data_IF_441107470253
#
_entry.id   IF_441107470253
#
_cell.length_a   1.000
_cell.length_b   1.000
_cell.length_c   1.000
_cell.angle_alpha   90.00
_cell.angle_beta   90.00
_cell.angle_gamma   90.00
#
_symmetry.space_group_name_H-M   'P 1'
#
loop_
_entity.id
_entity.type
_entity.pdbx_description
1 polymer ?
#
# COMPACT_ATOMS: atom_id res chain seq x y z
N UNK A 1 25.26 -25.79 -45.36
CA UNK A 1 25.23 -24.78 -44.74
C UNK A 1 23.84 -24.38 -44.25
N UNK A 2 23.47 -24.28 -42.94
CA UNK A 2 22.42 -24.28 -42.16
C UNK A 2 22.14 -23.02 -41.45
N UNK A 3 21.06 -22.49 -41.77
CA UNK A 3 20.64 -20.95 -41.35
C UNK A 3 19.90 -20.94 -40.19
N UNK A 4 20.45 -20.92 -39.26
CA UNK A 4 19.83 -20.53 -37.95
C UNK A 4 19.21 -19.31 -37.40
N UNK A 5 17.55 -19.47 -37.99
CA UNK A 5 16.78 -18.55 -37.88
C UNK A 5 16.18 -17.60 -36.19
N UNK A 6 16.62 -17.04 -35.49
CA UNK A 6 16.20 -16.81 -34.40
C UNK A 6 15.04 -16.22 -34.06
N UNK A 7 13.94 -16.51 -33.77
CA UNK A 7 13.06 -15.58 -33.35
C UNK A 7 12.83 -14.92 -32.37
N UNK A 8 12.87 -13.44 -32.45
CA UNK A 8 12.92 -12.56 -31.20
C UNK A 8 11.50 -12.40 -30.82
N UNK A 9 10.70 -12.68 -30.09
CA UNK A 9 9.96 -12.76 -29.18
C UNK A 9 9.71 -11.26 -28.35
N UNK A 10 9.30 -10.15 -29.14
CA UNK A 10 9.23 -8.87 -28.37
C UNK A 10 8.25 -9.09 -27.15
N UNK A 11 8.91 -9.34 -25.67
CA UNK A 11 7.78 -9.40 -24.59
C UNK A 11 7.12 -7.82 -24.69
N UNK A 12 6.21 -7.60 -25.18
CA UNK A 12 5.62 -6.77 -24.29
C UNK A 12 5.00 -6.39 -22.82
N UNK A 13 5.92 -5.87 -22.06
CA UNK A 13 5.24 -5.55 -20.95
C UNK A 13 4.07 -4.76 -20.19
N UNK A 14 3.29 -5.18 -20.55
CA UNK A 14 2.30 -4.67 -20.21
C UNK A 14 2.27 -3.89 -18.91
N UNK A 15 2.75 -2.48 -18.46
CA UNK A 15 2.61 -1.98 -17.59
C UNK A 15 1.24 -2.39 -16.67
N UNK A 16 1.50 -2.74 -15.47
CA UNK A 16 0.12 -3.35 -14.49
C UNK A 16 -0.30 -1.75 -13.77
N UNK A 17 -1.36 -1.39 -14.63
CA UNK A 17 -1.82 -0.74 -13.68
C UNK A 17 -1.62 -0.37 -12.14
N UNK A 18 -1.55 0.78 -11.53
CA UNK A 18 -1.87 0.44 -9.74
C UNK A 18 -3.02 0.49 -9.90
N UNK A 19 -3.32 -0.31 -8.74
CA UNK A 19 -4.45 -1.29 -8.15
C UNK A 19 -5.01 0.16 -6.98
N UNK A 20 -6.24 0.43 -7.13
CA UNK A 20 -6.93 1.74 -6.25
C UNK A 20 -6.67 1.08 -4.87
N UNK A 21 -6.51 2.06 -4.37
CA UNK A 21 -6.63 1.91 -2.60
C UNK A 21 -7.65 1.30 -1.85
N UNK A 22 -7.45 0.25 -1.32
CA UNK A 22 -8.71 -0.03 -0.49
C UNK A 22 -8.98 0.51 0.66
N UNK A 23 -10.23 1.00 0.51
CA UNK A 23 -11.23 1.86 1.29
C UNK A 23 -11.71 1.26 2.36
N UNK A 24 -11.53 1.42 3.69
CA UNK A 24 -12.07 0.69 4.75
C UNK A 24 -13.16 1.91 5.70
N UNK A 25 -14.00 1.53 6.28
CA UNK A 25 -14.82 2.47 7.14
C UNK A 25 -14.11 1.88 8.51
N UNK A 26 -14.67 2.79 9.90
CA UNK A 26 -13.90 2.82 10.93
C UNK A 26 -13.73 1.43 11.58
N UNK A 27 -15.30 0.93 11.55
CA UNK A 27 -15.43 -0.45 11.96
C UNK A 27 -14.52 -1.52 11.40
N UNK A 28 -14.19 -1.55 9.69
CA UNK A 28 -13.70 -2.43 8.92
C UNK A 28 -12.41 -2.49 9.63
N UNK A 29 -11.57 -1.07 9.82
CA UNK A 29 -10.19 -0.98 9.98
C UNK A 29 -9.70 -1.36 11.41
N UNK A 30 -10.48 -1.01 12.11
CA UNK A 30 -10.61 -1.56 13.38
C UNK A 30 -10.66 -3.15 13.97
N UNK A 31 -11.91 -3.51 13.00
CA UNK A 31 -11.56 -5.63 13.08
C UNK A 31 -10.19 -5.76 12.46
N UNK A 32 -9.64 -5.42 11.22
CA UNK A 32 -8.84 -5.57 10.96
C UNK A 32 -7.55 -5.51 11.68
N UNK A 33 -7.28 -4.53 12.17
CA UNK A 33 -6.43 -4.43 13.42
C UNK A 33 -6.11 -5.09 14.23
N UNK A 34 -7.40 -5.73 15.02
CA UNK A 34 -7.28 -6.47 15.79
C UNK A 34 -7.04 -8.48 15.61
N UNK A 35 -7.39 -7.93 14.05
CA UNK A 35 -7.14 -9.53 13.23
C UNK A 35 -5.67 -9.80 13.03
N UNK A 36 -4.75 -8.73 13.71
CA UNK A 36 -3.32 -8.45 12.83
C UNK A 36 -2.67 -8.52 11.62
N UNK A 37 -4.31 -7.95 10.37
CA UNK A 37 -3.88 -8.00 9.19
C UNK A 37 -3.34 -6.47 8.87
N UNK A 38 -3.70 -5.73 9.42
CA UNK A 38 -2.88 -4.34 9.08
C UNK A 38 -1.90 -3.42 10.09
N UNK A 39 -1.43 -2.58 9.71
CA UNK A 39 -0.80 -1.64 10.24
C UNK A 39 -0.91 -0.35 10.10
N UNK A 40 -1.97 0.47 11.58
CA UNK A 40 -2.24 1.71 11.33
C UNK A 40 -1.19 2.30 11.03
N UNK A 41 -0.88 3.52 10.20
CA UNK A 41 0.44 4.45 9.99
C UNK A 41 -0.87 5.61 10.16
N UNK A 42 -0.09 6.90 10.75
CA UNK A 42 -0.82 8.51 11.05
C UNK A 42 0.19 9.24 10.51
N UNK A 43 -0.85 9.84 9.12
CA UNK A 43 0.27 10.89 8.16
C UNK A 43 0.07 12.19 8.67
N UNK A 44 -0.95 12.34 9.80
CA UNK A 44 -0.94 14.24 10.02
C UNK A 44 -0.08 14.49 10.19
N UNK A 45 0.25 16.08 10.33
CA UNK A 45 1.12 16.62 10.79
C UNK A 45 1.40 16.64 12.63
N UNK A 46 2.72 16.28 13.10
CA UNK A 46 3.14 16.26 14.36
C UNK A 46 1.98 17.56 14.95
N UNK A 47 1.65 18.37 14.89
CA UNK A 47 0.88 19.64 15.27
C UNK A 47 -0.51 19.23 15.79
N UNK A 48 -0.93 18.65 14.36
CA UNK A 48 -2.13 17.87 14.61
C UNK A 48 -2.81 16.40 15.39
N UNK A 49 -1.40 15.68 15.63
CA UNK A 49 -1.45 14.82 16.22
C UNK A 49 -1.55 15.20 17.81
N UNK A 50 -0.34 16.02 18.18
CA UNK A 50 -0.52 16.87 19.63
C UNK A 50 -1.55 17.28 19.76
N UNK A 51 -2.75 17.91 19.07
CA UNK A 51 -3.67 18.23 19.69
C UNK A 51 -4.81 17.30 20.25
N UNK A 52 -4.88 15.68 19.22
CA UNK A 52 -6.05 15.01 19.11
C UNK A 52 -5.49 13.76 19.56
N UNK A 53 -4.44 13.72 19.49
CA UNK A 53 -3.27 12.27 20.38
C UNK A 53 -3.27 11.38 18.83
N UNK A 54 -3.21 10.44 18.91
CA UNK A 54 -3.15 9.11 17.90
C UNK A 54 -3.94 8.02 18.17
N UNK A 55 -4.48 7.27 17.54
CA UNK A 55 -5.15 6.00 17.53
C UNK A 55 -5.06 4.98 18.00
N UNK A 56 -5.14 4.25 18.61
CA UNK A 56 -4.75 2.97 20.01
C UNK A 56 -4.27 2.08 18.84
N UNK A 57 -2.60 1.76 18.93
CA UNK A 57 -1.94 0.73 17.85
C UNK A 57 -1.54 1.65 16.07
N UNK A 58 -1.88 3.06 16.00
CA UNK A 58 -0.98 3.85 15.04
C UNK A 58 0.14 3.92 15.26
N UNK A 59 1.22 3.72 14.45
CA UNK A 59 2.19 4.72 14.51
C UNK A 59 2.39 5.90 13.94
N UNK A 60 2.62 6.83 14.75
CA UNK A 60 2.67 8.32 13.45
C UNK A 60 4.31 8.29 12.75
N UNK A 61 3.99 8.87 11.47
CA UNK A 61 5.76 8.78 10.57
C UNK A 61 6.19 10.50 11.22
N UNK A 62 7.23 9.92 11.19
CA UNK A 62 8.41 11.74 11.78
C UNK A 62 8.77 12.04 10.20
N UNK A 63 8.30 12.69 9.01
CA UNK A 63 8.76 13.35 7.93
C UNK A 63 8.78 14.82 7.75
#
# INVERSE_FOLDING_TARGET
MAAITFLLAAGQSAAQAPKPPLLLSPPQALASLYDNRLTLVDIRTPGEIARTGIAAGATALDW
#
